data_IF_772538191755
#
_entry.id   IF_772538191755
#
_cell.length_a   1.000
_cell.length_b   1.000
_cell.length_c   1.000
_cell.angle_alpha   90.00
_cell.angle_beta   90.00
_cell.angle_gamma   90.00
#
_symmetry.space_group_name_H-M   'P 1'
#
loop_
_entity.id
_entity.type
_entity.pdbx_description
1 polymer ?
#
# COMPACT_ATOMS: atom_id res chain seq x y z
N UNK A 1 11.43 44.33 33.20
CA UNK A 1 12.81 43.94 32.41
C UNK A 1 13.23 43.21 32.37
N UNK A 2 12.99 42.65 31.34
CA UNK A 2 13.45 40.91 31.02
C UNK A 2 15.11 40.78 30.74
N UNK A 3 15.86 40.34 31.86
CA UNK A 3 16.77 40.31 32.14
C UNK A 3 17.68 38.91 31.15
N UNK A 4 18.02 39.04 30.04
CA UNK A 4 18.55 38.31 29.12
C UNK A 4 19.47 37.02 30.11
N UNK A 5 19.37 36.03 29.73
CA UNK A 5 19.87 34.53 30.47
C UNK A 5 21.48 34.99 30.60
N UNK A 6 22.06 35.30 31.32
CA UNK A 6 23.86 35.17 30.81
C UNK A 6 24.43 33.62 29.60
N UNK A 7 23.74 32.95 29.77
CA UNK A 7 24.46 31.54 29.40
C UNK A 7 23.95 32.03 27.59
N UNK A 8 22.66 32.25 27.67
CA UNK A 8 22.50 32.40 25.96
C UNK A 8 23.11 33.74 24.97
N UNK A 9 23.54 34.70 25.92
CA UNK A 9 24.35 35.90 25.71
C UNK A 9 25.86 35.19 25.25
N UNK A 10 26.55 34.37 26.27
CA UNK A 10 27.92 34.08 25.51
C UNK A 10 27.51 33.24 24.29
N UNK A 11 26.72 31.84 24.30
CA UNK A 11 26.01 31.17 23.43
C UNK A 11 25.86 32.69 22.11
N UNK A 12 25.19 33.23 21.70
CA UNK A 12 24.85 34.30 21.14
C UNK A 12 26.11 34.82 20.51
N UNK A 13 26.94 35.08 21.04
CA UNK A 13 28.50 36.15 20.86
C UNK A 13 29.67 34.58 20.23
N UNK A 14 29.39 33.45 20.87
CA UNK A 14 30.03 32.46 20.67
C UNK A 14 30.02 31.87 19.12
N UNK A 15 28.35 32.01 18.73
CA UNK A 15 27.88 31.57 17.44
C UNK A 15 28.35 32.66 16.45
N UNK A 16 28.05 34.22 16.66
CA UNK A 16 28.80 34.96 16.00
C UNK A 16 30.27 35.38 15.38
N UNK A 17 31.24 34.83 16.72
CA UNK A 17 32.52 34.34 16.30
C UNK A 17 33.14 33.13 15.59
N UNK A 18 32.24 32.23 15.70
CA UNK A 18 32.62 30.88 14.88
C UNK A 18 32.06 31.23 13.30
N UNK A 19 31.37 32.27 12.96
CA UNK A 19 30.88 33.07 12.04
C UNK A 19 32.07 33.48 10.89
N UNK A 20 32.47 34.57 11.94
CA UNK A 20 33.54 35.03 11.16
C UNK A 20 34.88 34.70 11.68
N UNK A 21 35.31 33.92 12.07
CA UNK A 21 36.87 33.27 12.45
C UNK A 21 37.00 31.67 12.08
N UNK A 22 35.55 31.22 11.91
CA UNK A 22 35.39 29.94 11.85
C UNK A 22 35.84 29.48 10.88
N UNK A 23 36.52 28.02 10.42
CA UNK A 23 36.58 27.38 8.77
C UNK A 23 35.28 26.86 8.57
N UNK A 24 35.05 26.76 7.09
CA UNK A 24 33.72 26.64 6.84
C UNK A 24 33.94 24.92 6.78
N UNK A 25 33.69 24.06 7.25
CA UNK A 25 33.49 22.70 7.82
C UNK A 25 32.64 22.27 6.18
N UNK A 26 32.82 21.98 5.25
CA UNK A 26 31.87 21.00 4.31
C UNK A 26 31.62 19.84 4.96
N UNK A 27 30.68 19.87 5.53
CA UNK A 27 29.55 18.88 6.03
C UNK A 27 28.91 17.79 4.73
N UNK A 28 29.86 16.21 4.77
CA UNK A 28 28.55 16.02 3.44
C UNK A 28 27.06 15.53 3.50
N UNK A 29 26.24 15.95 2.58
CA UNK A 29 24.95 15.72 2.54
C UNK A 29 24.44 14.34 3.52
N UNK A 30 23.70 14.72 4.46
CA UNK A 30 23.26 13.64 5.29
C UNK A 30 22.93 12.28 4.24
N UNK A 31 23.21 11.48 4.94
CA UNK A 31 22.35 10.25 4.29
C UNK A 31 21.03 10.18 4.21
N UNK A 32 20.61 10.21 5.36
CA UNK A 32 19.16 10.51 5.69
C UNK A 32 18.39 11.31 4.55
N UNK A 33 18.81 12.89 4.42
CA UNK A 33 18.72 13.68 3.28
C UNK A 33 18.56 13.19 1.67
N UNK A 34 19.44 12.23 1.31
CA UNK A 34 19.93 11.60 0.00
C UNK A 34 18.48 10.47 0.32
N UNK A 35 18.68 9.95 1.22
CA UNK A 35 17.17 8.59 1.19
C UNK A 35 15.96 9.28 1.20
N UNK A 36 15.75 10.18 1.50
CA UNK A 36 14.92 11.10 1.64
C UNK A 36 14.00 11.51 0.50
N UNK A 37 15.23 12.51 -0.10
CA UNK A 37 14.83 12.74 -1.74
C UNK A 37 15.11 11.41 -2.99
N UNK A 38 14.84 10.57 -3.18
CA UNK A 38 15.07 9.09 -3.60
C UNK A 38 13.93 8.77 -3.30
N UNK A 39 13.87 8.43 -1.96
CA UNK A 39 12.42 7.64 -1.36
C UNK A 39 11.15 8.76 -2.13
N UNK A 40 11.30 10.17 -2.04
CA UNK A 40 10.05 11.14 -2.40
C UNK A 40 9.97 10.91 -3.90
N UNK A 41 10.80 10.81 -4.39
CA UNK A 41 10.62 10.77 -5.97
C UNK A 41 10.28 9.68 -6.62
N UNK A 42 10.83 8.82 -5.88
CA UNK A 42 10.43 7.34 -6.02
C UNK A 42 8.64 6.68 -5.82
N UNK A 43 8.14 7.46 -5.10
CA UNK A 43 6.56 7.66 -5.07
C UNK A 43 6.27 8.26 -5.58
N UNK A 44 6.89 9.25 -6.27
CA UNK A 44 6.26 10.19 -6.88
C UNK A 44 5.94 9.52 -8.47
N UNK A 45 7.15 8.93 -9.12
CA UNK A 45 7.04 8.28 -10.45
C UNK A 45 6.06 6.94 -9.98
N UNK A 46 5.74 6.10 -8.94
CA UNK A 46 4.85 5.41 -8.58
C UNK A 46 3.12 5.97 -8.53
N UNK A 47 2.92 6.53 -8.13
CA UNK A 47 1.63 7.44 -8.23
C UNK A 47 1.82 8.31 -9.58
N UNK A 48 2.45 8.77 -10.10
CA UNK A 48 1.85 8.75 -11.51
C UNK A 48 1.73 7.88 -12.66
N UNK A 49 2.47 6.41 -12.76
CA UNK A 49 2.43 5.59 -13.20
C UNK A 49 1.22 4.90 -13.07
N UNK A 50 0.78 4.97 -11.53
CA UNK A 50 -0.78 4.52 -10.89
C UNK A 50 -1.87 5.38 -11.31
N UNK A 51 -1.60 6.59 -11.75
CA UNK A 51 -2.85 7.25 -12.19
C UNK A 51 -2.85 7.33 -13.44
N UNK A 52 -1.55 7.02 -14.18
CA UNK A 52 -2.13 6.38 -15.93
C UNK A 52 -1.83 5.19 -16.63
N UNK A 53 -1.98 4.47 -15.52
CA UNK A 53 -2.10 2.73 -15.59
C UNK A 53 -3.83 2.31 -15.94
N UNK A 54 -3.99 2.49 -17.10
CA UNK A 54 -5.35 2.67 -17.72
C UNK A 54 -5.88 0.97 -18.05
N UNK A 55 -5.61 -0.20 -17.61
CA UNK A 55 -6.90 -0.98 -17.52
C UNK A 55 -7.63 -1.25 -16.64
N UNK A 56 -8.40 -2.74 -17.15
CA UNK A 56 -9.29 -2.66 -16.34
C UNK A 56 -9.37 -3.48 -15.18
N UNK A 57 -8.22 -4.17 -15.07
CA UNK A 57 -7.45 -4.59 -13.60
C UNK A 57 -7.21 -3.63 -12.53
N UNK A 58 -6.38 -2.78 -13.33
CA UNK A 58 -5.84 -1.50 -13.14
C UNK A 58 -6.92 -0.38 -12.23
N UNK A 59 -7.59 -0.25 -12.86
CA UNK A 59 -9.06 0.36 -12.95
C UNK A 59 -9.79 -0.37 -11.37
N UNK A 60 -10.20 -1.62 -11.70
CA UNK A 60 -10.61 -2.36 -10.11
C UNK A 60 -9.80 -1.83 -8.83
N UNK A 61 -8.44 -2.07 -9.32
CA UNK A 61 -7.66 -2.05 -7.90
C UNK A 61 -7.68 -0.87 -7.54
N UNK A 62 -7.31 0.13 -8.31
CA UNK A 62 -7.56 1.86 -7.38
C UNK A 62 -8.86 1.87 -7.06
N UNK A 63 -10.09 1.59 -7.10
CA UNK A 63 -11.34 1.68 -6.76
C UNK A 63 -10.93 1.25 -4.78
N UNK A 64 -10.11 0.25 -4.56
CA UNK A 64 -10.39 0.10 -3.24
C UNK A 64 -8.47 0.72 -2.81
N UNK A 65 -7.86 1.38 -3.61
CA UNK A 65 -6.44 1.56 -3.18
C UNK A 65 -5.93 2.83 -4.24
N UNK A 66 -6.55 4.33 -3.61
CA UNK A 66 -6.80 4.68 -4.81
C UNK A 66 -5.06 5.78 -4.87
N UNK A 67 -4.77 5.32 -3.97
CA UNK A 67 -3.31 6.09 -3.91
C UNK A 67 -2.24 4.89 -3.89
N UNK A 68 -0.49 5.38 -4.46
CA UNK A 68 0.17 4.34 -4.32
C UNK A 68 1.07 4.09 -2.78
N UNK A 69 0.41 2.91 -2.32
CA UNK A 69 1.26 2.85 -1.01
C UNK A 69 1.67 1.64 -0.46
N UNK A 70 3.19 2.26 0.04
CA UNK A 70 4.52 1.37 -0.24
C UNK A 70 4.48 0.50 1.21
N UNK A 71 3.54 0.98 1.93
CA UNK A 71 2.91 -0.54 2.97
C UNK A 71 2.12 -1.23 2.52
N UNK A 72 1.54 -0.86 1.66
CA UNK A 72 0.28 -2.01 0.77
C UNK A 72 1.41 -3.25 0.27
N UNK A 73 2.15 -3.11 -0.20
CA UNK A 73 2.83 -3.98 -0.92
C UNK A 73 3.93 -4.80 0.17
N UNK A 74 3.98 -4.12 0.87
CA UNK A 74 4.70 -5.40 2.22
C UNK A 74 3.68 -5.99 3.15
N UNK A 75 2.59 -5.75 3.01
CA UNK A 75 1.91 -5.55 4.53
C UNK A 75 1.02 -7.07 4.54
N UNK A 76 1.08 -7.59 3.45
CA UNK A 76 0.28 -9.00 2.66
C UNK A 76 0.16 -9.70 1.34
N UNK A 77 0.61 -10.47 0.60
CA UNK A 77 0.27 -11.24 -0.41
C UNK A 77 -1.11 -11.59 -0.56
N UNK A 78 -1.95 -11.80 0.15
CA UNK A 78 -3.15 -12.20 0.37
C UNK A 78 -4.02 -11.25 -0.41
N UNK A 79 -4.03 -9.90 0.17
CA UNK A 79 -4.52 -8.78 -0.59
C UNK A 79 -4.85 -8.22 -1.93
N UNK A 80 -3.46 -8.39 -2.55
CA UNK A 80 -2.92 -8.39 -3.98
C UNK A 80 -3.71 -9.50 -4.41
N UNK A 81 -3.36 -10.74 -4.25
CA UNK A 81 -4.19 -11.76 -4.54
C UNK A 81 -5.95 -11.91 -5.10
N UNK A 82 -6.42 -11.19 -3.68
CA UNK A 82 -7.58 -10.53 -3.75
C UNK A 82 -8.38 -9.77 -5.01
N UNK A 83 -7.16 -8.51 -4.56
CA UNK A 83 -7.80 -7.16 -5.79
C UNK A 83 -6.89 -7.45 -6.81
N UNK A 84 -6.48 -8.37 -7.33
CA UNK A 84 -5.76 -8.61 -8.71
C UNK A 84 -6.73 -9.63 -9.30
N UNK A 85 -7.17 -10.59 -8.73
CA UNK A 85 -7.80 -11.82 -8.68
C UNK A 85 -6.27 -12.89 -9.43
N UNK A 86 -5.06 -12.75 -9.14
CA UNK A 86 -3.62 -12.93 -9.56
C UNK A 86 -3.61 -14.32 -8.23
N UNK A 87 -4.14 -14.81 -7.63
CA UNK A 87 -4.21 -15.75 -6.49
C UNK A 87 -4.58 -17.27 -7.05
N UNK A 88 -4.56 -17.92 -6.30
CA UNK A 88 -4.75 -19.51 -6.49
C UNK A 88 -6.00 -19.96 -7.32
N UNK A 89 -6.69 -19.18 -8.14
CA UNK A 89 -8.15 -18.83 -8.64
C UNK A 89 -7.94 -19.51 -9.89
N UNK A 90 -9.46 -20.51 -10.20
CA UNK A 90 -9.78 -21.25 -11.42
C UNK A 90 -9.15 -20.23 -12.70
N UNK A 91 -10.04 -19.11 -12.55
CA UNK A 91 -9.37 -18.12 -13.53
C UNK A 91 -8.26 -17.43 -13.88
N UNK A 92 -7.60 -17.28 -13.07
CA UNK A 92 -6.08 -16.82 -13.18
C UNK A 92 -5.32 -18.03 -13.57
N UNK A 93 -5.51 -19.30 -13.05
CA UNK A 93 -4.54 -20.45 -13.20
C UNK A 93 -4.50 -21.20 -14.78
N UNK A 94 -5.97 -21.22 -15.27
CA UNK A 94 -6.80 -21.58 -16.94
C UNK A 94 -5.61 -20.21 -17.61
N UNK A 95 -5.48 -19.06 -17.43
CA UNK A 95 -4.98 -18.03 -17.99
C UNK A 95 -3.68 -18.36 -18.11
N UNK A 96 -3.20 -18.93 -17.28
CA UNK A 96 -1.60 -19.41 -17.55
C UNK A 96 -1.32 -21.09 -17.74
N UNK A 97 -2.61 -21.59 -18.02
CA UNK A 97 -2.72 -22.71 -18.63
C UNK A 97 -2.23 -24.04 -17.74
N UNK A 98 -2.23 -23.73 -16.43
CA UNK A 98 -2.11 -24.69 -15.62
C UNK A 98 -3.18 -25.27 -15.18
N UNK A 99 -4.33 -24.71 -15.22
CA UNK A 99 -5.76 -25.70 -15.32
C UNK A 99 -6.56 -25.63 -16.47
N UNK A 100 -7.53 -26.21 -17.06
CA UNK A 100 -8.15 -26.71 -18.25
C UNK A 100 -9.31 -25.52 -18.46
N UNK A 101 -9.71 -24.97 -16.81
CA UNK A 101 -11.13 -24.41 -17.03
C UNK A 101 -10.85 -23.09 -16.30
N UNK A 102 -11.29 -22.38 -16.71
CA UNK A 102 -11.69 -20.94 -15.97
C UNK A 102 -12.53 -20.81 -14.46
N UNK A 103 -13.11 -22.24 -14.74
CA UNK A 103 -14.37 -22.33 -14.12
C UNK A 103 -14.16 -22.97 -12.60
N UNK A 104 -14.93 -22.89 -11.32
CA UNK A 104 -15.08 -23.05 -10.17
C UNK A 104 -15.72 -24.26 -10.04
N UNK A 105 -15.73 -25.41 -9.57
CA UNK A 105 -16.40 -26.85 -9.32
C UNK A 105 -18.16 -26.75 -9.17
N UNK A 106 -18.60 -25.59 -8.73
CA UNK A 106 -20.06 -24.60 -8.74
C UNK A 106 -20.28 -24.58 -10.36
N UNK A 107 -19.25 -24.38 -11.47
CA UNK A 107 -19.94 -23.72 -12.69
C UNK A 107 -19.72 -22.69 -12.90
N UNK A 108 -19.41 -21.16 -11.60
CA UNK A 108 -19.17 -19.89 -12.65
C UNK A 108 -17.75 -19.77 -12.38
N UNK A 109 -17.55 -18.58 -13.14
CA UNK A 109 -16.06 -17.94 -13.20
C UNK A 109 -15.33 -18.29 -12.00
N UNK A 110 -14.07 -18.75 -11.46
CA UNK A 110 -13.52 -18.76 -10.68
C UNK A 110 -12.58 -17.78 -10.51
N UNK A 111 -12.96 -16.12 -10.33
CA UNK A 111 -12.23 -15.47 -10.06
C UNK A 111 -12.34 -15.16 -8.27
N UNK A 112 -11.73 -14.09 -7.96
CA UNK A 112 -11.80 -14.06 -6.30
C UNK A 112 -12.90 -13.45 -5.78
N UNK A 113 -14.17 -12.22 -6.66
CA UNK A 113 -14.78 -12.02 -6.20
C UNK A 113 -15.98 -12.97 -6.21
N UNK A 114 -15.63 -14.27 -7.33
CA UNK A 114 -16.70 -15.26 -7.18
C UNK A 114 -16.45 -15.85 -5.33
N UNK A 115 -15.42 -16.34 -5.10
CA UNK A 115 -15.17 -16.80 -3.85
C UNK A 115 -15.16 -16.19 -2.58
N UNK A 116 -15.25 -14.78 -2.56
CA UNK A 116 -15.04 -13.76 -1.43
C UNK A 116 -16.57 -13.63 -1.29
N UNK A 117 -17.28 -12.88 -2.57
CA UNK A 117 -18.70 -12.48 -2.29
C UNK A 117 -19.42 -12.75 -2.69
N UNK A 118 -19.64 -14.19 -3.82
CA UNK A 118 -21.03 -14.31 -4.33
C UNK A 118 -21.23 -15.75 -4.37
N UNK A 119 -21.43 -16.19 -2.85
CA UNK A 119 -22.11 -16.80 -2.13
C UNK A 119 -22.12 -18.73 -2.97
N UNK A 120 -20.16 -18.13 -3.44
CA UNK A 120 -19.97 -19.79 -3.92
C UNK A 120 -20.07 -20.92 -2.68
N UNK A 121 -20.61 -22.09 -3.09
CA UNK A 121 -20.93 -23.44 -1.97
C UNK A 121 -19.20 -23.69 -1.29
N UNK A 122 -18.48 -23.46 -1.95
CA UNK A 122 -17.27 -24.22 -0.90
C UNK A 122 -16.55 -22.97 -0.09
N UNK A 123 -16.94 -21.86 -0.34
CA UNK A 123 -16.62 -20.76 0.30
C UNK A 123 -17.12 -19.97 1.24
N UNK A 124 -18.18 -20.87 1.91
CA UNK A 124 -19.25 -20.15 2.09
C UNK A 124 -18.98 -19.13 3.79
N UNK A 125 -18.17 -20.43 4.07
CA UNK A 125 -17.53 -19.72 5.77
C UNK A 125 -16.63 -18.58 5.65
N UNK A 126 -16.06 -18.13 4.93
CA UNK A 126 -15.13 -17.24 4.02
C UNK A 126 -15.71 -15.84 3.45
N UNK A 127 -16.77 -15.84 3.50
CA UNK A 127 -17.31 -14.48 2.54
C UNK A 127 -16.93 -13.88 3.11
N UNK A 128 -17.06 -12.18 2.38
CA UNK A 128 -16.87 -10.97 3.01
C UNK A 128 -18.35 -10.64 2.57
N UNK A 129 -18.47 -9.43 3.10
CA UNK A 129 -20.04 -8.13 2.97
C UNK A 129 -19.01 -7.43 1.51
N UNK A 130 -19.55 -8.02 0.27
CA UNK A 130 -19.22 -7.04 -0.91
C UNK A 130 -19.60 -5.56 -0.39
N UNK A 131 -18.56 -4.70 -1.05
CA UNK A 131 -18.71 -3.34 -0.62
C UNK A 131 -19.33 -3.13 -1.67
N UNK A 132 -20.68 -1.51 -1.37
CA UNK A 132 -20.68 -0.57 -1.98
C UNK A 132 -19.57 0.16 -2.65
N UNK A 133 -19.63 0.35 -4.16
CA UNK A 133 -18.84 1.04 -4.86
C UNK A 133 -17.64 2.66 -4.75
N UNK A 134 -19.13 3.74 -3.58
CA UNK A 134 -18.64 4.43 -2.94
C UNK A 134 -17.71 4.05 -1.69
N UNK A 135 -18.25 3.40 -1.27
CA UNK A 135 -17.30 2.78 -0.02
C UNK A 135 -16.27 1.84 0.17
N UNK A 136 -16.32 1.58 -1.38
CA UNK A 136 -14.64 0.57 -1.44
C UNK A 136 -13.24 0.21 -0.85
N UNK A 137 -12.76 2.05 -0.70
CA UNK A 137 -11.66 2.21 0.09
C UNK A 137 -11.80 2.06 1.36
N UNK A 138 -12.95 2.86 2.12
CA UNK A 138 -13.02 2.80 3.52
C UNK A 138 -13.33 1.26 3.66
N UNK A 139 -13.70 0.27 2.99
CA UNK A 139 -14.01 -1.03 3.17
C UNK A 139 -12.87 -1.92 3.46
N UNK A 140 -12.07 -0.93 2.18
CA UNK A 140 -10.71 -1.87 2.34
C UNK A 140 -9.67 -1.38 3.36
N UNK A 141 -9.53 -0.37 3.78
CA UNK A 141 -9.02 0.09 4.89
C UNK A 141 -9.44 -0.58 6.30
N UNK A 142 -10.73 -0.35 6.63
CA UNK A 142 -11.04 -1.63 7.44
C UNK A 142 -10.94 -3.11 7.38
N UNK A 143 -10.93 -3.72 6.34
CA UNK A 143 -10.27 -5.14 6.09
C UNK A 143 -8.83 -5.17 6.57
N UNK A 144 -7.95 -4.28 5.85
CA UNK A 144 -6.62 -4.28 6.52
C UNK A 144 -6.33 -3.96 7.89
N UNK A 145 -7.41 -3.43 8.70
CA UNK A 145 -6.72 -3.55 10.17
C UNK A 145 -7.90 -4.47 10.73
N UNK A 146 -9.02 -5.30 10.10
CA UNK A 146 -9.50 -6.53 11.11
C UNK A 146 -9.28 -7.73 10.74
N UNK A 147 -8.32 -8.53 11.83
CA UNK A 147 -7.23 -9.46 11.55
C UNK A 147 -8.57 -10.66 11.77
N UNK A 148 -9.75 -10.63 11.87
CA UNK A 148 -11.23 -11.81 11.67
C UNK A 148 -11.05 -11.57 10.05
N UNK A 149 -11.45 -10.72 9.52
CA UNK A 149 -11.94 -11.09 7.99
C UNK A 149 -10.46 -11.46 7.00
N UNK A 150 -9.34 -10.97 7.84
CA UNK A 150 -7.86 -11.16 7.41
C UNK A 150 -7.51 -13.07 7.46
N UNK A 151 -8.30 -13.04 8.95
CA UNK A 151 -7.99 -14.76 8.60
C UNK A 151 -8.92 -15.47 7.88
N UNK A 152 -10.29 -15.32 7.84
CA UNK A 152 -10.78 -15.89 6.98
C UNK A 152 -9.99 -15.90 5.75
N UNK A 153 -9.52 -14.74 4.94
CA UNK A 153 -9.03 -14.71 3.83
C UNK A 153 -8.00 -15.62 3.63
N UNK A 154 -7.08 -15.63 4.72
CA UNK A 154 -6.06 -16.62 4.77
C UNK A 154 -6.32 -17.98 4.60
N UNK A 155 -7.25 -17.99 5.33
CA UNK A 155 -7.74 -20.21 5.37
C UNK A 155 -8.05 -20.00 4.04
N UNK A 156 -8.64 -19.52 3.11
CA UNK A 156 -8.73 -19.91 1.80
C UNK A 156 -8.31 -19.83 0.64
N UNK A 157 -7.00 -18.94 1.00
CA UNK A 157 -6.17 -18.86 -0.29
C UNK A 157 -4.78 -19.45 0.11
#
# INVERSE_FOLDING_TARGET
>A
MSAGDPGNELADRNAKSATLEGEELSIPTPHFYIKMKICKELIRNWQCRWDNYDSESGREVRSYVPCADKRFLIYRNILIFFLTSHGPFHFYLHRFKTLNSPLCLCGRLGDADHYIFFNCPLTKEYHLKEPVVQHRVAWFKNLQENRECLSRLEMFL
#
